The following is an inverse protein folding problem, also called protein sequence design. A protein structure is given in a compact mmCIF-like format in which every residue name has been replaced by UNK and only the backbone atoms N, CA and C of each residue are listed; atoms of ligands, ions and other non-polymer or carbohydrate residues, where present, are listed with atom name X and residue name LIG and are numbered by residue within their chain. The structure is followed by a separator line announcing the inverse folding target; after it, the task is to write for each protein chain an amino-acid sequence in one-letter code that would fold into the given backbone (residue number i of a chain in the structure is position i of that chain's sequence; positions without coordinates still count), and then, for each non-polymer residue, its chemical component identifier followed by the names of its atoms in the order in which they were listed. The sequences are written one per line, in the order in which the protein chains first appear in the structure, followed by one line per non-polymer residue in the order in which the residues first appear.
data_IF_814164215079
#
_entry.id   IF_814164215079
#
_cell.length_a   1.000
_cell.length_b   1.000
_cell.length_c   1.000
_cell.angle_alpha   90.00
_cell.angle_beta   90.00
_cell.angle_gamma   90.00
#
_symmetry.space_group_name_H-M   'P 1'
#
loop_
_entity.id
_entity.type
_entity.pdbx_description
1 polymer ?
#
# COMPACT_ATOMS: atom_id res chain seq x y z
N UNK A 1 11.29 -27.19 2.93
CA UNK A 1 10.93 -25.87 3.48
C UNK A 1 9.47 -25.38 4.00
N UNK A 2 8.60 -24.94 3.64
CA UNK A 2 7.10 -24.51 3.85
C UNK A 2 6.48 -25.63 4.12
N UNK A 3 6.97 -26.93 3.39
CA UNK A 3 5.64 -27.42 3.43
C UNK A 3 6.35 -28.94 4.58
N UNK A 4 7.22 -28.72 5.06
CA UNK A 4 7.92 -29.45 6.34
C UNK A 4 7.33 -28.51 8.11
N UNK A 5 7.24 -27.16 7.51
CA UNK A 5 6.68 -26.51 8.64
C UNK A 5 5.07 -26.23 8.59
N UNK A 6 4.87 -26.83 8.06
CA UNK A 6 3.12 -26.71 7.46
C UNK A 6 2.71 -27.27 9.36
N UNK A 7 2.01 -26.41 9.57
CA UNK A 7 0.56 -25.19 8.99
C UNK A 7 1.38 -24.09 8.96
N UNK A 8 1.22 -23.39 7.90
CA UNK A 8 2.28 -22.08 7.30
C UNK A 8 1.59 -20.69 6.46
N UNK A 9 2.11 -19.55 6.57
CA UNK A 9 1.92 -19.21 5.94
C UNK A 9 2.41 -18.06 5.15
N UNK A 10 2.60 -18.24 3.96
CA UNK A 10 3.79 -17.46 2.84
C UNK A 10 3.08 -16.35 2.55
N UNK A 11 3.93 -14.82 2.88
CA UNK A 11 3.61 -13.78 2.41
C UNK A 11 4.68 -12.94 1.32
N UNK A 12 3.64 -12.71 0.47
CA UNK A 12 4.91 -12.40 -0.90
C UNK A 12 4.45 -10.78 -1.58
N UNK A 13 5.15 -9.92 -0.84
CA UNK A 13 5.25 -8.39 -1.34
C UNK A 13 5.58 -7.91 -2.70
N UNK A 14 4.91 -7.15 -3.13
CA UNK A 14 5.52 -7.06 -4.87
C UNK A 14 5.65 -7.53 -5.48
N UNK A 15 4.42 -8.77 -5.67
CA UNK A 15 4.56 -9.67 -6.71
C UNK A 15 4.57 -9.49 -8.61
N UNK A 16 4.32 -7.95 -8.51
CA UNK A 16 4.62 -7.63 -9.77
C UNK A 16 6.06 -7.37 -10.48
N UNK A 17 6.88 -7.29 -9.38
CA UNK A 17 8.13 -7.27 -9.66
C UNK A 17 9.14 -8.79 -10.19
N UNK A 18 8.08 -9.77 -10.08
CA UNK A 18 8.86 -11.05 -10.81
C UNK A 18 7.57 -11.31 -11.66
N UNK A 19 6.36 -10.70 -12.04
CA UNK A 19 5.37 -11.61 -12.32
C UNK A 19 4.83 -10.92 -13.55
N UNK A 20 5.99 -9.88 -13.87
CA UNK A 20 5.32 -8.89 -14.79
C UNK A 20 4.62 -9.56 -16.05
N UNK A 21 3.62 -9.29 -17.14
CA UNK A 21 3.63 -9.84 -18.57
C UNK A 21 4.50 -9.38 -19.48
N UNK A 22 4.73 -10.62 -20.30
CA UNK A 22 5.80 -10.93 -21.22
C UNK A 22 5.56 -9.12 -22.35
N UNK A 23 7.19 -9.11 -22.48
CA UNK A 23 6.94 -8.33 -23.87
C UNK A 23 8.35 -9.10 -24.41
N UNK A 24 7.91 -9.27 -25.96
CA UNK A 24 8.59 -9.45 -26.54
C UNK A 24 10.54 -8.87 -26.22
N UNK A 25 11.28 -8.96 -25.54
CA UNK A 25 12.62 -8.31 -25.78
C UNK A 25 13.83 -9.44 -25.07
N UNK A 26 14.51 -9.29 -26.35
CA UNK A 26 15.86 -9.90 -26.72
C UNK A 26 17.13 -10.19 -25.84
N UNK A 27 16.40 -9.73 -24.35
CA UNK A 27 17.89 -9.86 -23.43
C UNK A 27 18.18 -10.58 -22.46
N UNK A 28 18.76 -11.12 -22.29
CA UNK A 28 19.04 -12.37 -21.37
C UNK A 28 18.58 -11.99 -19.81
N UNK A 29 18.55 -10.97 -19.09
CA UNK A 29 17.69 -11.06 -17.70
C UNK A 29 16.37 -11.17 -17.64
N UNK A 30 15.60 -10.92 -18.43
CA UNK A 30 13.82 -10.92 -18.03
C UNK A 30 13.85 -12.58 -18.96
N UNK A 31 14.53 -13.20 -19.14
CA UNK A 31 14.31 -14.79 -19.61
C UNK A 31 14.69 -15.64 -18.02
N UNK A 32 15.16 -14.92 -16.81
CA UNK A 32 15.80 -15.51 -15.89
C UNK A 32 14.65 -15.12 -14.80
N UNK A 33 14.24 -13.91 -14.26
CA UNK A 33 12.91 -13.65 -13.67
C UNK A 33 11.50 -14.62 -14.26
N UNK A 34 12.16 -14.65 -15.52
CA UNK A 34 10.79 -15.54 -16.03
C UNK A 34 10.79 -16.89 -15.92
N UNK A 35 11.84 -17.21 -15.96
CA UNK A 35 12.10 -18.96 -15.24
C UNK A 35 11.69 -18.72 -13.88
N UNK A 36 12.39 -17.94 -12.75
CA UNK A 36 11.87 -17.93 -11.31
C UNK A 36 9.96 -17.45 -11.40
N UNK A 37 9.50 -16.57 -11.99
CA UNK A 37 8.25 -16.66 -12.06
C UNK A 37 7.35 -18.34 -12.46
N UNK A 38 7.53 -18.79 -13.52
CA UNK A 38 7.51 -20.17 -13.76
C UNK A 38 7.71 -21.30 -13.20
N UNK A 39 8.68 -21.32 -12.18
CA UNK A 39 8.79 -22.00 -10.84
C UNK A 39 8.07 -21.84 -10.02
N UNK A 40 7.98 -20.54 -9.29
CA UNK A 40 6.78 -19.87 -8.46
C UNK A 40 5.45 -20.55 -8.62
N UNK A 41 5.19 -20.76 -10.09
CA UNK A 41 3.58 -21.53 -10.79
C UNK A 41 3.37 -22.87 -10.19
N UNK A 42 4.53 -23.17 -11.02
CA UNK A 42 4.22 -24.72 -10.92
C UNK A 42 4.38 -25.43 -9.43
N UNK A 43 5.00 -24.42 -8.42
CA UNK A 43 4.62 -24.96 -6.61
C UNK A 43 2.85 -24.10 -6.27
N UNK A 44 2.66 -23.06 -7.06
CA UNK A 44 1.08 -22.73 -6.87
C UNK A 44 -0.07 -24.25 -7.55
N UNK A 45 0.39 -24.24 -8.92
CA UNK A 45 -0.65 -25.17 -9.34
C UNK A 45 -0.07 -26.93 -8.68
N UNK A 46 0.68 -27.00 -8.38
CA UNK A 46 0.74 -28.16 -7.60
C UNK A 46 0.10 -29.57 -8.08
N UNK A 47 0.93 -30.16 -8.66
CA UNK A 47 0.35 -31.40 -9.40
C UNK A 47 0.36 -32.59 -7.74
N UNK A 48 1.34 -32.02 -6.36
CA UNK A 48 1.57 -32.66 -5.48
C UNK A 48 0.91 -31.77 -4.63
N UNK A 49 0.14 -32.34 -3.32
CA UNK A 49 -0.42 -31.75 -2.20
C UNK A 49 0.42 -30.90 -1.66
N UNK A 50 0.11 -30.00 -1.55
CA UNK A 50 0.82 -28.54 -0.68
C UNK A 50 0.42 -28.32 1.04
N UNK A 51 0.20 -29.41 1.57
CA UNK A 51 -0.31 -29.75 2.44
C UNK A 51 -1.14 -28.15 3.00
N UNK A 52 -1.20 -28.13 4.35
CA UNK A 52 -1.78 -26.52 4.94
C UNK A 52 -0.79 -25.38 5.30
N UNK A 53 -0.64 -25.03 3.52
CA UNK A 53 -0.01 -23.91 3.29
C UNK A 53 -0.48 -22.82 2.68
N UNK A 54 -0.79 -21.64 3.36
CA UNK A 54 -1.43 -20.86 2.81
C UNK A 54 -0.94 -19.82 2.13
N UNK A 55 -0.80 -18.87 0.83
CA UNK A 55 -0.12 -17.98 0.61
C UNK A 55 -0.64 -16.45 -0.26
N UNK A 56 -0.31 -15.65 0.63
CA UNK A 56 -0.85 -14.45 0.30
C UNK A 56 -0.29 -13.57 -0.25
N UNK A 57 -0.59 -13.14 -0.78
CA UNK A 57 0.43 -11.79 -2.40
C UNK A 57 -0.09 -10.80 -2.25
N UNK A 58 0.64 -9.70 -2.45
CA UNK A 58 0.34 -7.93 -2.44
C UNK A 58 1.21 -7.44 -3.65
N UNK A 59 0.55 -6.97 -4.55
CA UNK A 59 1.30 -5.73 -5.74
C UNK A 59 0.15 -4.81 -5.62
N UNK A 60 0.58 -3.48 -6.03
CA UNK A 60 0.06 -2.46 -6.55
C UNK A 60 -0.45 -2.32 -8.14
N UNK A 61 -0.05 -3.45 -9.07
CA UNK A 61 -0.45 -3.27 -10.32
C UNK A 61 -0.65 -4.90 -10.86
N UNK A 62 -1.70 -5.03 -10.60
CA UNK A 62 -2.43 -6.21 -11.07
C UNK A 62 -2.50 -6.55 -12.45
N UNK A 63 -2.78 -4.91 -13.27
CA UNK A 63 -2.85 -5.19 -14.86
C UNK A 63 -1.68 -5.91 -15.44
N UNK A 64 -0.38 -5.60 -15.10
CA UNK A 64 0.89 -6.03 -15.53
C UNK A 64 1.20 -7.28 -14.81
N UNK A 65 0.40 -7.98 -14.17
CA UNK A 65 0.45 -9.34 -14.13
C UNK A 65 0.07 -10.89 -15.18
N UNK A 66 1.08 -11.66 -15.19
CA UNK A 66 0.91 -12.47 -15.84
C UNK A 66 -0.78 -13.12 -15.86
N UNK A 67 -1.35 -13.20 -16.54
CA UNK A 67 -3.05 -14.08 -16.51
C UNK A 67 -3.17 -15.14 -15.57
N UNK A 68 -1.71 -16.11 -15.99
CA UNK A 68 -1.61 -17.24 -15.74
C UNK A 68 -1.62 -17.52 -14.19
N UNK A 69 -1.11 -17.06 -13.57
CA UNK A 69 -1.01 -16.60 -11.98
C UNK A 69 -2.16 -16.34 -11.49
N UNK A 70 -3.14 -15.33 -11.90
CA UNK A 70 -4.13 -15.34 -11.28
C UNK A 70 -5.72 -16.55 -11.92
N UNK A 71 -5.32 -17.22 -12.47
CA UNK A 71 -6.50 -18.43 -13.03
C UNK A 71 -6.91 -18.87 -11.42
N UNK A 72 -8.10 -19.53 -11.70
CA UNK A 72 -8.81 -20.80 -10.91
C UNK A 72 -7.81 -21.22 -10.24
N UNK A 73 -7.63 -21.84 -9.28
CA UNK A 73 -6.83 -22.96 -8.65
C UNK A 73 -5.36 -23.13 -8.35
N UNK A 74 -5.10 -21.49 -8.76
CA UNK A 74 -3.55 -20.66 -7.88
C UNK A 74 -4.01 -19.55 -7.29
N UNK A 75 -4.67 -19.03 -7.41
CA UNK A 75 -5.30 -17.93 -6.38
C UNK A 75 -6.11 -17.88 -6.86
N UNK A 76 -7.28 -18.08 -6.00
CA UNK A 76 -8.58 -18.16 -4.87
C UNK A 76 -9.60 -16.71 -4.76
N UNK A 77 -8.85 -15.96 -4.35
CA UNK A 77 -9.20 -14.97 -3.40
C UNK A 77 -8.61 -13.52 -4.35
N UNK A 78 -9.08 -12.48 -4.66
CA UNK A 78 -8.41 -11.42 -5.20
C UNK A 78 -9.18 -10.26 -4.27
N UNK A 79 -8.80 -9.18 -3.43
CA UNK A 79 -9.36 -8.66 -2.56
C UNK A 79 -8.34 -7.23 -2.92
N UNK A 80 -9.15 -6.22 -3.74
CA UNK A 80 -8.81 -5.19 -3.61
C UNK A 80 -9.03 -3.88 -2.54
N UNK A 81 -7.76 -3.33 -2.27
CA UNK A 81 -8.44 -2.24 -1.45
C UNK A 81 -8.31 -0.51 -2.15
N UNK A 82 -9.03 -0.35 -1.76
CA UNK A 82 -9.69 0.94 -2.35
C UNK A 82 -8.78 2.07 -1.90
N UNK A 83 -8.95 3.10 -2.41
CA UNK A 83 -8.47 4.32 -1.12
C UNK A 83 -10.00 4.92 -0.52
N UNK A 84 -9.41 4.88 0.87
CA UNK A 84 -10.80 5.24 1.82
C UNK A 84 -11.35 6.33 1.80
N UNK A 85 -12.78 5.84 2.03
CA UNK A 85 -13.65 6.95 1.96
C UNK A 85 -13.95 8.34 3.41
N UNK A 86 -14.24 9.27 3.09
CA UNK A 86 -14.51 10.28 4.35
C UNK A 86 -14.29 9.57 5.72
N UNK A 87 -15.70 8.46 5.64
CA UNK A 87 -15.43 7.94 7.13
C UNK A 87 -14.59 7.02 7.53
N UNK A 88 -13.99 6.29 6.65
CA UNK A 88 -12.80 5.88 6.63
C UNK A 88 -11.23 6.44 7.26
N UNK A 89 -11.17 7.51 6.41
CA UNK A 89 -10.32 8.83 6.99
C UNK A 89 -10.31 9.32 8.23
N UNK A 90 -11.83 9.38 8.09
CA UNK A 90 -12.04 10.17 10.31
C UNK A 90 -11.25 9.00 10.69
N UNK A 91 -11.97 7.79 10.47
CA UNK A 91 -10.96 6.59 11.84
C UNK A 91 -9.57 6.91 11.88
N UNK A 92 -9.03 6.41 10.27
CA UNK A 92 -7.75 6.39 10.39
C UNK A 92 -6.94 7.56 11.30
N UNK A 93 -7.64 9.29 10.81
CA UNK A 93 -6.99 10.25 11.32
C UNK A 93 -7.17 9.83 13.60
N UNK A 94 -8.06 9.98 13.83
CA UNK A 94 -8.77 9.11 15.23
C UNK A 94 -7.55 8.14 15.19
N UNK A 95 -7.36 6.78 14.46
CA UNK A 95 -6.02 6.03 15.60
C UNK A 95 -4.83 6.70 15.51
N UNK A 96 -4.88 7.70 14.10
CA UNK A 96 -3.47 8.44 14.38
C UNK A 96 -3.20 9.43 15.27
N UNK A 97 -4.36 9.78 15.69
CA UNK A 97 -4.48 10.82 17.03
C UNK A 97 -4.46 10.32 17.93
N UNK A 98 -4.69 9.22 18.36
CA UNK A 98 -5.24 8.59 19.64
C UNK A 98 -3.88 8.61 20.72
N UNK A 99 -2.59 8.92 20.34
CA UNK A 99 -1.69 9.13 21.35
C UNK A 99 -1.08 10.25 21.24
N UNK A 100 -2.11 11.36 20.57
CA UNK A 100 -1.61 12.91 20.55
C UNK A 100 -2.09 13.67 21.38
N UNK A 101 -1.59 14.69 22.10
CA UNK A 101 -2.08 15.58 23.02
C UNK A 101 -2.64 16.76 21.71
N UNK A 102 -3.89 16.71 21.40
CA UNK A 102 -4.70 17.96 20.10
C UNK A 102 -5.24 18.86 20.83
N UNK A 103 -5.84 20.47 20.40
CA UNK A 103 -6.36 20.96 21.09
C UNK A 103 -8.01 20.89 20.53
N UNK A 104 -8.63 21.02 21.98
CA UNK A 104 -10.30 20.61 21.46
C UNK A 104 -10.95 21.31 20.22
N UNK A 105 -10.84 21.85 19.56
CA UNK A 105 -11.07 22.94 18.62
C UNK A 105 -10.43 22.13 17.27
N UNK A 106 -10.31 21.29 17.16
CA UNK A 106 -9.73 20.45 16.16
C UNK A 106 -10.96 19.47 15.64
N UNK A 107 -11.29 19.65 14.54
CA UNK A 107 -12.12 19.03 13.95
C UNK A 107 -11.54 18.17 12.43
N UNK A 108 -11.65 16.75 12.69
CA UNK A 108 -10.94 16.10 11.29
C UNK A 108 -11.77 15.50 10.22
N UNK A 109 -12.97 16.06 10.23
CA UNK A 109 -14.13 16.34 8.50
C UNK A 109 -13.77 17.27 8.03
N UNK A 110 -12.55 18.13 7.95
CA UNK A 110 -12.32 19.28 7.05
C UNK A 110 -11.23 18.38 6.68
N UNK A 111 -10.33 18.04 6.96
CA UNK A 111 -9.33 17.01 6.22
C UNK A 111 -9.29 15.38 5.69
N UNK A 112 -10.29 14.75 6.42
CA UNK A 112 -10.99 13.96 5.70
C UNK A 112 -11.78 14.33 4.44
N UNK A 113 -12.49 15.17 3.82
CA UNK A 113 -13.15 15.19 2.88
C UNK A 113 -12.16 15.17 1.71
N UNK A 114 -10.51 15.65 1.57
CA UNK A 114 -9.86 15.26 0.62
C UNK A 114 -9.97 14.56 0.45
N UNK A 115 -10.19 14.18 -0.87
CA UNK A 115 -10.70 12.82 -1.61
C UNK A 115 -9.19 11.92 -2.14
N UNK A 116 -7.75 12.94 -2.30
CA UNK A 116 -6.53 12.57 -3.12
C UNK A 116 -5.82 11.55 -1.96
N UNK A 117 -6.60 11.71 -0.50
CA UNK A 117 -5.36 10.98 0.49
C UNK A 117 -5.50 9.63 0.41
N UNK A 118 -4.27 8.81 0.56
CA UNK A 118 -4.15 7.36 0.85
C UNK A 118 -4.11 7.47 2.95
N UNK A 119 -4.23 6.38 3.21
CA UNK A 119 -4.22 6.64 4.74
C UNK A 119 -2.63 6.16 5.11
N UNK A 120 -1.98 6.59 4.53
CA UNK A 120 -0.08 6.55 4.63
C UNK A 120 -0.56 7.93 4.31
N UNK A 121 -0.92 9.46 3.90
CA UNK A 121 -1.26 10.69 3.92
C UNK A 121 -1.66 11.17 4.95
N UNK A 122 -2.85 10.72 5.41
CA UNK A 122 -3.45 10.81 6.87
C UNK A 122 -2.76 10.83 8.08
N UNK A 123 -1.42 9.18 7.84
CA UNK A 123 -0.63 9.36 9.11
C UNK A 123 0.23 10.54 8.75
N UNK A 124 1.14 10.94 7.28
CA UNK A 124 2.30 11.73 7.61
C UNK A 124 1.52 13.12 7.49
N UNK A 125 0.31 13.58 7.65
CA UNK A 125 -0.42 14.59 8.12
C UNK A 125 -0.22 14.77 9.52
N UNK A 126 -0.42 13.60 10.38
CA UNK A 126 -0.55 13.76 12.23
C UNK A 126 0.83 14.16 12.61
N UNK A 127 1.80 12.82 11.55
CA UNK A 127 3.17 13.47 12.07
C UNK A 127 3.73 14.88 11.85
N UNK A 128 3.43 14.95 10.55
CA UNK A 128 4.11 16.56 10.24
C UNK A 128 3.40 17.43 11.34
N UNK A 129 1.90 17.63 11.96
CA UNK A 129 1.08 18.40 12.64
C UNK A 129 2.05 18.24 14.03
N UNK A 130 2.06 17.06 14.64
CA UNK A 130 3.04 16.90 15.54
C UNK A 130 4.50 17.46 15.56
N UNK A 131 5.10 17.71 14.03
CA UNK A 131 6.48 18.21 14.01
C UNK A 131 6.83 19.73 14.26
N UNK A 132 5.55 19.82 13.77
CA UNK A 132 4.93 21.76 13.71
C UNK A 132 4.67 22.31 15.29
N UNK A 133 4.46 21.34 15.91
CA UNK A 133 4.04 21.61 17.20
C UNK A 133 4.93 21.33 18.32
N UNK A 134 6.02 20.65 17.82
CA UNK A 134 7.33 20.67 18.37
C UNK A 134 8.42 21.61 18.29
N UNK A 135 8.30 22.00 16.80
CA UNK A 135 9.66 22.78 16.53
C UNK A 135 8.56 24.78 17.35
N UNK A 136 7.37 24.86 17.56
CA UNK A 136 7.04 25.75 18.36
C UNK A 136 7.22 26.02 19.81
N UNK A 137 8.04 24.48 20.38
CA UNK A 137 7.91 24.28 21.50
C UNK A 137 6.65 24.00 22.03
N UNK A 138 5.67 23.61 21.55
CA UNK A 138 4.34 23.45 22.12
C UNK A 138 4.06 22.01 22.77
N UNK A 139 3.07 21.64 23.51
CA UNK A 139 3.03 20.55 24.25
C UNK A 139 1.63 19.80 23.79
N UNK A 140 1.07 20.61 22.57
CA UNK A 140 -0.35 19.89 22.01
C UNK A 140 -0.05 20.85 20.82
N UNK A 141 -1.11 19.53 19.97
CA UNK A 141 -1.00 20.12 18.30
C UNK A 141 -2.53 20.96 18.16
N UNK A 142 -2.27 21.93 17.50
CA UNK A 142 -3.37 23.25 17.15
C UNK A 142 -3.74 22.87 15.80
N UNK A 143 -4.79 23.41 15.53
CA UNK A 143 -5.91 23.09 13.84
C UNK A 143 -4.63 24.13 12.94
N UNK A 144 -3.76 24.92 13.25
CA UNK A 144 -2.60 25.48 12.44
C UNK A 144 -1.99 25.02 12.00
N UNK A 145 -1.87 23.30 12.90
CA UNK A 145 -0.49 22.70 12.61
C UNK A 145 -0.58 21.54 11.22
N UNK A 146 -1.97 21.27 11.63
CA UNK A 146 -2.59 19.98 11.09
C UNK A 146 -3.14 21.05 9.36
N UNK A 147 -3.44 22.07 9.53
CA UNK A 147 -3.54 23.03 7.96
C UNK A 147 -2.22 22.51 7.39
N UNK A 148 -1.23 24.16 8.10
CA UNK A 148 0.04 23.49 7.46
C UNK A 148 0.62 22.30 7.03
N UNK A 149 0.34 20.92 7.79
CA UNK A 149 0.44 19.77 7.62
C UNK A 149 -0.07 19.32 6.21
N UNK A 150 -1.22 19.43 5.97
CA UNK A 150 -2.01 19.01 5.34
C UNK A 150 -1.33 19.53 3.62
N UNK A 151 -1.46 20.67 3.68
CA UNK A 151 -0.60 22.17 2.91
C UNK A 151 0.81 20.79 2.01
N UNK A 152 1.63 20.67 3.48
CA UNK A 152 2.75 20.08 2.80
C UNK A 152 2.69 19.06 2.29
N UNK A 153 1.92 18.00 2.96
CA UNK A 153 1.95 16.90 2.24
C UNK A 153 1.25 16.75 1.02
N UNK A 154 -0.03 17.70 0.61
CA UNK A 154 -0.35 18.09 -1.02
C UNK A 154 0.94 18.34 -1.89
N UNK A 155 1.56 19.43 -1.64
CA UNK A 155 2.82 19.61 -1.95
C UNK A 155 3.96 18.88 -2.68
N UNK A 156 4.28 17.96 -1.62
CA UNK A 156 4.90 16.91 -2.10
C UNK A 156 4.57 15.70 -3.27
N UNK A 157 3.13 15.65 -2.51
CA UNK A 157 2.49 14.44 -3.56
C UNK A 157 2.27 15.27 -5.06
N UNK A 158 2.08 16.26 -5.08
CA UNK A 158 2.26 17.26 -6.65
C UNK A 158 3.93 17.21 -7.24
N UNK A 159 4.58 17.73 -6.34
CA UNK A 159 6.13 17.87 -6.64
C UNK A 159 6.32 15.94 -7.13
N UNK A 160 6.09 15.01 -6.30
CA UNK A 160 6.45 13.69 -6.77
C UNK A 160 5.71 13.13 -8.08
N UNK A 161 3.87 13.96 -8.50
CA UNK A 161 3.84 13.43 -9.82
C UNK A 161 4.08 14.19 -10.85
N UNK A 162 4.80 13.69 -12.09
CA UNK A 162 5.30 14.00 -13.49
C UNK A 162 4.12 15.32 -13.86
N UNK A 163 4.56 16.20 -14.38
CA UNK A 163 3.52 16.94 -15.27
C UNK A 163 2.87 16.92 -16.29
N UNK A 164 2.86 15.59 -16.49
CA UNK A 164 2.60 14.83 -17.51
C UNK A 164 0.72 14.60 -17.78
N UNK A 165 0.27 14.40 -16.43
CA UNK A 165 -0.91 13.89 -16.14
C UNK A 165 -2.03 15.35 -16.16
N UNK A 166 -1.62 16.44 -16.42
CA UNK A 166 -2.61 17.85 -16.98
C UNK A 166 -2.86 18.09 -17.82
N UNK A 167 -2.66 17.51 -18.64
CA UNK A 167 -2.63 17.83 -20.54
C UNK A 167 -3.97 16.94 -21.17
#
# INVERSE_FOLDING_TARGET
MARESAPCIIFIDEIDAVGTKRYDTTCGGEREVQRTMLELLNQLDGFESRGDVKIIMATNRIDVLDPALIRPGRIDRKIELPKPDEKTKLKIFQIHTAGMKIAANVKFEKYASELSLSGADCKAICTEAGMFALRARRKFVCLEDFDKAMERVIMQKKNEAPEEFFM
#
